data_IF_092145074911
#
_entry.id   IF_092145074911
#
_cell.length_a   1.000
_cell.length_b   1.000
_cell.length_c   1.000
_cell.angle_alpha   90.00
_cell.angle_beta   90.00
_cell.angle_gamma   90.00
#
_symmetry.space_group_name_H-M   'P 1'
#
loop_
_entity.id
_entity.type
_entity.pdbx_description
1 polymer ?
#
# COMPACT_ATOMS: atom_id res chain seq x y z
N UNK A 1 11.77 1.27 -21.26
CA UNK A 1 10.85 0.38 -20.17
C UNK A 1 11.92 0.75 -18.62
N UNK A 2 10.80 1.84 -17.90
CA UNK A 2 11.15 2.17 -16.80
C UNK A 2 10.97 1.25 -15.76
N UNK A 3 11.51 1.23 -14.61
CA UNK A 3 10.85 0.56 -13.53
C UNK A 3 11.38 1.12 -12.00
N UNK A 4 9.70 1.55 -11.57
CA UNK A 4 9.61 2.78 -10.77
C UNK A 4 9.65 2.40 -9.76
N UNK A 5 10.32 2.27 -8.41
CA UNK A 5 10.23 2.02 -7.29
C UNK A 5 9.54 2.90 -6.17
N UNK A 6 8.48 2.76 -5.39
CA UNK A 6 7.99 3.80 -4.44
C UNK A 6 8.08 3.01 -3.30
N UNK A 7 8.84 3.54 -2.49
CA UNK A 7 9.32 3.24 -1.42
C UNK A 7 8.68 3.85 -0.23
N UNK A 8 8.15 2.83 0.56
CA UNK A 8 6.96 3.06 1.89
C UNK A 8 5.33 2.84 1.42
N UNK A 9 4.59 2.25 1.80
CA UNK A 9 3.38 1.91 1.45
C UNK A 9 2.37 2.43 2.31
N UNK A 10 2.77 3.58 3.26
CA UNK A 10 1.65 4.68 3.61
C UNK A 10 0.53 5.01 3.03
N UNK A 11 0.06 6.18 3.78
CA UNK A 11 -1.16 7.05 3.67
C UNK A 11 -0.17 8.06 2.19
N UNK A 12 0.54 7.99 2.14
CA UNK A 12 0.83 8.78 0.53
C UNK A 12 1.53 7.61 -0.53
N UNK A 13 2.54 6.23 -0.07
CA UNK A 13 2.71 5.45 -1.14
C UNK A 13 1.81 4.88 -1.61
N UNK A 14 1.04 4.58 -1.12
CA UNK A 14 -0.33 3.23 -0.95
C UNK A 14 -1.06 3.87 -2.77
N UNK A 15 -1.83 4.66 -2.61
CA UNK A 15 -2.36 5.77 -3.73
C UNK A 15 -0.87 5.97 -4.88
N UNK A 16 -0.13 6.55 -4.67
CA UNK A 16 1.08 6.46 -5.53
C UNK A 16 1.33 5.02 -6.16
N UNK A 17 1.28 4.37 -5.42
CA UNK A 17 1.34 3.18 -6.30
C UNK A 17 -0.03 2.74 -7.80
N UNK A 18 -1.05 2.81 -7.05
CA UNK A 18 -2.46 2.81 -8.00
C UNK A 18 -2.05 4.08 -9.24
N UNK A 19 -1.82 5.13 -8.95
CA UNK A 19 -1.67 6.01 -9.67
C UNK A 19 -0.99 5.79 -10.39
N UNK A 20 0.87 5.79 -9.97
CA UNK A 20 2.04 4.99 -10.88
C UNK A 20 1.78 4.35 -11.90
N UNK A 21 1.02 3.18 -11.45
CA UNK A 21 0.28 2.03 -12.40
C UNK A 21 -0.64 2.02 -13.40
N UNK A 22 -1.80 2.90 -13.48
CA UNK A 22 -3.02 3.51 -13.88
C UNK A 22 -2.12 4.88 -15.03
N UNK A 23 -1.20 5.57 -14.73
CA UNK A 23 -0.35 6.65 -15.46
C UNK A 23 0.35 5.17 -16.67
N UNK A 24 1.33 4.77 -16.27
CA UNK A 24 1.86 4.24 -16.78
C UNK A 24 1.71 2.93 -17.31
N UNK A 25 0.71 2.73 -17.23
CA UNK A 25 0.43 1.14 -17.85
C UNK A 25 1.06 -0.26 -17.63
N UNK A 26 1.04 -1.10 -18.69
CA UNK A 26 1.62 -2.02 -18.61
C UNK A 26 3.28 -2.01 -19.71
N UNK A 27 3.84 -0.91 -19.98
CA UNK A 27 5.04 -0.45 -20.57
C UNK A 27 6.26 -0.25 -19.54
N UNK A 28 5.54 0.06 -18.35
CA UNK A 28 6.68 0.17 -17.17
C UNK A 28 6.38 -1.18 -15.97
N UNK A 29 7.37 -1.32 -14.93
CA UNK A 29 7.08 -2.16 -14.11
C UNK A 29 6.74 -1.02 -12.72
N UNK A 30 6.04 -1.15 -12.11
CA UNK A 30 5.95 -0.35 -10.74
C UNK A 30 5.98 -1.50 -9.35
N UNK A 31 7.24 -1.22 -8.36
CA UNK A 31 7.27 -2.19 -7.23
C UNK A 31 7.05 -1.10 -6.08
N UNK A 32 6.50 -1.82 -5.12
CA UNK A 32 6.11 -0.93 -4.12
C UNK A 32 7.28 -1.69 -2.53
N UNK A 33 7.99 -1.01 -1.98
CA UNK A 33 8.75 -1.90 -1.00
C UNK A 33 8.75 -0.85 0.18
N UNK A 34 8.32 -1.82 1.38
CA UNK A 34 8.06 -1.50 2.69
C UNK A 34 8.48 -2.35 3.79
N UNK A 35 8.66 -1.50 5.00
CA UNK A 35 8.78 -2.35 5.94
C UNK A 35 8.13 -3.67 6.30
N UNK A 36 6.71 -3.34 6.43
CA UNK A 36 5.74 -4.16 6.86
C UNK A 36 4.63 -4.51 5.36
N UNK A 37 4.09 -5.77 5.66
CA UNK A 37 3.45 -6.83 4.56
C UNK A 37 2.00 -6.06 4.77
N UNK A 38 1.45 -5.07 5.65
CA UNK A 38 0.01 -4.60 5.61
C UNK A 38 0.26 -2.77 5.77
N UNK A 39 -0.71 -2.69 5.22
CA UNK A 39 -1.37 -1.03 5.60
C UNK A 39 -2.29 -1.13 6.49
N UNK A 40 -1.93 0.39 7.13
CA UNK A 40 -2.76 0.37 8.75
C UNK A 40 -3.22 1.89 8.17
N UNK A 41 -4.59 2.32 8.90
CA UNK A 41 -4.97 3.69 8.50
C UNK A 41 -4.40 4.03 10.25
N UNK A 42 -3.47 4.85 9.79
CA UNK A 42 -2.78 6.01 11.20
C UNK A 42 -3.69 6.61 11.54
N UNK A 43 -4.78 6.82 11.33
CA UNK A 43 -5.50 7.96 11.91
C UNK A 43 -6.45 6.98 12.81
N UNK A 44 -6.10 5.68 13.17
CA UNK A 44 -7.22 4.99 14.17
C UNK A 44 -6.76 4.09 15.10
N UNK A 45 -5.13 4.91 15.24
CA UNK A 45 -4.53 4.37 16.13
C UNK A 45 -4.77 4.73 17.99
N UNK A 46 -5.63 5.67 18.12
CA UNK A 46 -5.84 6.35 19.13
C UNK A 46 -6.89 5.04 19.59
N UNK A 47 -7.98 5.11 18.55
CA UNK A 47 -9.06 4.19 19.19
C UNK A 47 -8.61 2.30 19.72
N UNK A 48 -7.79 2.12 18.65
CA UNK A 48 -7.15 0.65 19.03
C UNK A 48 -6.53 0.84 20.71
N UNK A 49 -5.48 2.06 20.96
CA UNK A 49 -5.04 2.42 22.12
C UNK A 49 -5.99 1.85 23.19
N UNK A 50 -7.06 2.41 23.17
CA UNK A 50 -8.25 2.45 24.28
C UNK A 50 -9.46 1.47 23.71
N UNK A 51 -9.19 0.56 23.01
CA UNK A 51 -9.87 -0.62 22.93
C UNK A 51 -11.31 -0.67 21.94
N UNK A 52 -11.24 0.76 21.70
CA UNK A 52 -12.75 0.78 20.68
C UNK A 52 -12.24 0.17 19.07
N UNK A 53 -11.19 -0.24 19.08
CA UNK A 53 -10.85 -1.18 17.63
C UNK A 53 -10.02 -2.01 18.23
N UNK A 54 -9.93 -2.82 16.93
CA UNK A 54 -8.36 -3.97 16.78
C UNK A 54 -7.97 -3.43 15.46
N UNK A 55 -6.52 -4.00 15.61
CA UNK A 55 -5.88 -4.30 14.51
C UNK A 55 -6.06 -4.48 13.16
N UNK A 56 -7.14 -5.93 13.87
CA UNK A 56 -7.67 -5.89 11.97
C UNK A 56 -8.90 -5.07 11.37
N UNK A 57 -9.15 -4.58 12.11
CA UNK A 57 -10.25 -3.66 11.63
C UNK A 57 -9.19 -1.97 10.76
N UNK A 58 -8.71 -2.17 11.06
CA UNK A 58 -7.38 -0.78 10.50
C UNK A 58 -6.24 -1.44 9.54
N UNK A 59 -6.32 -2.78 9.37
CA UNK A 59 -5.30 -3.42 8.54
C UNK A 59 -5.85 -3.81 7.59
N UNK A 60 -4.53 -3.71 6.41
CA UNK A 60 -5.14 -5.05 5.55
C UNK A 60 -4.07 -5.46 4.43
N UNK A 61 -3.91 -6.78 3.73
CA UNK A 61 -2.30 -7.16 3.24
C UNK A 61 -2.42 -6.49 1.98
N UNK A 62 -0.98 -6.23 1.82
CA UNK A 62 -0.75 -5.14 0.94
C UNK A 62 -0.52 -6.09 -0.49
N UNK A 63 0.23 -6.83 -0.53
CA UNK A 63 0.12 -7.77 -2.04
C UNK A 63 -0.68 -7.99 -2.36
N UNK A 64 -1.88 -8.71 -1.32
CA UNK A 64 -3.03 -8.97 -2.04
C UNK A 64 -3.83 -8.16 -3.24
N UNK A 65 -4.04 -6.59 -2.45
CA UNK A 65 -4.37 -5.77 -3.31
C UNK A 65 -4.06 -5.19 -4.75
N UNK A 66 -2.36 -4.89 -4.41
CA UNK A 66 -1.23 -4.73 -5.10
C UNK A 66 -1.32 -5.51 -6.72
N UNK A 67 -0.98 -6.97 -6.57
CA UNK A 67 -0.87 -7.87 -6.95
C UNK A 67 -2.22 -7.91 -8.08
N UNK A 68 -3.39 -7.50 -7.83
CA UNK A 68 -4.83 -7.50 -8.47
C UNK A 68 -4.61 -6.45 -9.66
N UNK A 69 -3.51 -5.49 -9.47
CA UNK A 69 -3.45 -4.29 -10.27
C UNK A 69 -2.08 -4.36 -10.77
N UNK A 70 -1.41 -5.88 -11.01
CA UNK A 70 -0.08 -5.86 -11.59
C UNK A 70 1.44 -5.43 -11.45
N UNK A 71 0.74 -4.51 -9.51
CA UNK A 71 2.04 -4.01 -9.14
C UNK A 71 2.86 -4.69 -8.00
N UNK A 72 3.89 -4.79 -8.31
CA UNK A 72 5.21 -5.80 -7.43
C UNK A 72 5.24 -4.98 -5.85
N UNK A 73 4.98 -6.68 -4.88
CA UNK A 73 4.96 -5.57 -4.05
C UNK A 73 6.52 -6.81 -3.05
#
# INVERSE_FOLDING_TARGET
MAHIVILGAGIGGMPAAYEMKATVGNHHEVTVINERDYFQFVPSNPWVAVGWRERKDITIPIEKYLGKKKINF
#
